data_IF_288037663374
#
_entry.id   IF_288037663374
#
_cell.length_a   1.000
_cell.length_b   1.000
_cell.length_c   1.000
_cell.angle_alpha   90.00
_cell.angle_beta   90.00
_cell.angle_gamma   90.00
#
_symmetry.space_group_name_H-M   'P 1'
#
loop_
_entity.id
_entity.type
_entity.pdbx_description
1 polymer ?
#
# COMPACT_ATOMS: atom_id res chain seq x y z
N UNK A 1 -26.93 7.33 -21.87
CA UNK A 1 -26.69 8.42 -22.32
C UNK A 1 -25.30 8.90 -21.75
N UNK A 2 -24.21 9.06 -22.89
CA UNK A 2 -22.64 8.80 -22.44
C UNK A 2 -22.24 10.06 -22.07
N UNK A 3 -21.88 9.52 -20.62
CA UNK A 3 -20.75 10.49 -20.21
C UNK A 3 -19.90 10.75 -21.07
N UNK A 4 -19.42 11.64 -21.29
CA UNK A 4 -18.37 11.91 -21.91
C UNK A 4 -17.02 11.65 -20.31
N UNK A 5 -15.76 10.84 -20.56
CA UNK A 5 -15.03 10.90 -19.55
C UNK A 5 -14.54 11.72 -20.18
N UNK A 6 -14.53 12.92 -19.18
CA UNK A 6 -13.06 14.17 -18.68
C UNK A 6 -12.33 13.15 -18.54
N UNK A 7 -11.10 13.48 -19.52
CA UNK A 7 -9.76 13.58 -19.19
C UNK A 7 -9.78 14.19 -17.81
N UNK A 8 -9.20 13.57 -16.65
CA UNK A 8 -8.81 13.80 -15.69
C UNK A 8 -7.33 14.67 -15.86
N UNK A 9 -7.35 16.12 -15.95
CA UNK A 9 -6.30 16.86 -16.13
C UNK A 9 -5.48 17.23 -14.71
N UNK A 10 -4.53 17.04 -14.67
CA UNK A 10 -4.02 16.70 -13.02
C UNK A 10 -2.66 17.43 -13.22
N UNK A 11 -2.72 18.30 -12.45
CA UNK A 11 -1.73 19.51 -12.12
C UNK A 11 -0.32 18.90 -11.98
N UNK A 12 1.08 19.43 -12.65
CA UNK A 12 1.97 19.07 -12.95
C UNK A 12 2.77 18.38 -11.34
N UNK A 13 3.33 17.51 -11.36
CA UNK A 13 3.78 16.98 -9.98
C UNK A 13 4.92 18.01 -9.21
N UNK A 14 4.53 18.31 -8.38
CA UNK A 14 5.36 19.26 -7.47
C UNK A 14 6.39 18.45 -6.60
N UNK A 15 7.68 18.70 -6.24
CA UNK A 15 8.73 18.24 -5.58
C UNK A 15 8.03 18.08 -4.33
N UNK A 16 7.30 18.41 -3.65
CA UNK A 16 6.57 18.06 -2.15
C UNK A 16 5.68 16.59 -2.67
N UNK A 17 5.35 16.25 -3.67
CA UNK A 17 4.74 15.37 -4.22
C UNK A 17 5.44 14.11 -3.78
N UNK A 18 6.58 14.56 -4.68
CA UNK A 18 7.85 13.20 -4.45
C UNK A 18 8.13 13.40 -3.59
N UNK A 19 8.69 14.21 -2.57
CA UNK A 19 8.79 13.89 -1.36
C UNK A 19 7.80 12.90 -1.03
N UNK A 20 6.65 13.23 -0.84
CA UNK A 20 5.74 12.72 0.07
C UNK A 20 5.13 11.24 -0.49
N UNK A 21 5.49 11.09 -1.72
CA UNK A 21 5.29 9.11 -2.51
C UNK A 21 6.80 8.49 -1.89
N UNK A 22 8.15 9.27 -2.01
CA UNK A 22 9.37 9.04 -1.01
C UNK A 22 8.92 8.44 0.60
N UNK A 23 7.94 9.16 1.52
CA UNK A 23 7.85 9.25 2.42
C UNK A 23 6.83 8.23 2.89
N UNK A 24 5.38 7.71 1.88
CA UNK A 24 5.02 7.08 1.83
C UNK A 24 5.23 5.54 1.75
N UNK A 25 6.40 5.51 0.54
CA UNK A 25 6.97 4.26 0.43
C UNK A 25 8.01 3.76 1.67
N UNK A 26 8.51 5.06 1.97
CA UNK A 26 9.57 4.28 3.52
C UNK A 26 8.29 3.97 4.65
N UNK A 27 7.53 4.54 4.63
CA UNK A 27 6.11 4.06 6.02
C UNK A 27 5.80 2.91 5.48
N UNK A 28 5.77 2.53 4.26
CA UNK A 28 5.11 0.87 3.84
C UNK A 28 5.99 -0.08 4.10
N UNK A 29 7.71 0.53 3.78
CA UNK A 29 8.45 -0.14 3.48
C UNK A 29 9.05 -0.44 5.25
N UNK A 30 8.91 0.54 6.41
CA UNK A 30 8.82 0.22 7.47
C UNK A 30 8.02 -0.87 8.63
N UNK A 31 6.47 -0.81 8.03
CA UNK A 31 5.54 -1.77 8.23
C UNK A 31 6.32 -3.13 8.19
N UNK A 32 6.46 -3.74 6.65
CA UNK A 32 7.24 -5.00 6.80
C UNK A 32 8.21 -5.25 7.55
N UNK A 33 8.98 -4.38 7.91
CA UNK A 33 9.88 -4.76 9.01
C UNK A 33 9.41 -4.88 10.83
N UNK A 34 8.51 -3.98 10.86
CA UNK A 34 7.60 -4.26 12.16
C UNK A 34 6.83 -5.50 11.75
N UNK A 35 6.16 -5.95 10.93
CA UNK A 35 5.49 -7.44 10.87
C UNK A 35 6.65 -8.03 11.08
N UNK A 36 7.65 -8.32 10.90
CA UNK A 36 8.71 -9.22 10.77
C UNK A 36 8.95 -9.24 12.10
N UNK A 37 9.11 -7.78 13.01
CA UNK A 37 9.40 -7.62 14.73
C UNK A 37 8.20 -8.52 15.20
N UNK A 38 7.20 -8.55 14.79
CA UNK A 38 5.83 -9.35 15.08
C UNK A 38 5.76 -10.54 14.96
N UNK A 39 6.34 -11.10 14.08
CA UNK A 39 6.21 -12.49 13.76
C UNK A 39 7.31 -13.66 14.82
N UNK A 40 8.22 -12.91 15.65
CA UNK A 40 9.47 -13.40 16.24
C UNK A 40 8.48 -13.08 17.64
N UNK A 41 7.70 -12.72 17.88
CA UNK A 41 6.78 -12.34 19.09
C UNK A 41 5.81 -13.59 19.29
N UNK A 42 5.38 -13.97 18.41
CA UNK A 42 4.39 -15.49 17.96
C UNK A 42 2.94 -14.60 17.85
N UNK A 43 2.87 -13.02 18.10
CA UNK A 43 1.59 -12.44 17.82
C UNK A 43 1.08 -12.34 16.39
N UNK A 44 -0.64 -12.66 16.51
CA UNK A 44 -1.39 -13.14 15.29
C UNK A 44 -1.23 -12.04 14.38
N UNK A 45 -0.14 -12.19 12.85
CA UNK A 45 -0.30 -10.55 12.30
C UNK A 45 -1.82 -9.76 12.21
N UNK A 46 -2.89 -10.63 12.03
CA UNK A 46 -4.33 -9.71 12.11
C UNK A 46 -4.15 -9.18 13.38
N UNK A 47 -4.19 -9.72 14.52
CA UNK A 47 -4.24 -8.60 15.71
C UNK A 47 -3.39 -7.74 15.64
N UNK A 48 -2.00 -7.10 15.37
CA UNK A 48 -1.80 -5.78 15.05
C UNK A 48 -2.32 -4.89 14.32
N UNK A 49 -2.90 -5.16 13.31
CA UNK A 49 -3.73 -4.81 12.33
C UNK A 49 -4.79 -4.44 12.73
N UNK A 50 -5.79 -5.27 13.48
CA UNK A 50 -6.96 -4.61 14.11
C UNK A 50 -6.65 -4.00 15.86
N UNK A 51 -5.51 -4.17 16.35
CA UNK A 51 -5.51 -2.85 17.27
C UNK A 51 -4.61 -1.53 16.58
N UNK A 52 -4.48 -1.25 15.46
CA UNK A 52 -3.53 -0.31 14.82
C UNK A 52 -4.88 -0.10 14.28
N UNK A 53 -5.92 -0.50 13.73
CA UNK A 53 -7.34 0.01 13.25
C UNK A 53 -8.04 0.80 14.47
N UNK A 54 -8.08 -0.34 15.86
CA UNK A 54 -8.67 0.54 16.82
C UNK A 54 -8.29 1.90 17.56
N UNK A 55 -6.90 1.94 17.34
CA UNK A 55 -6.22 3.26 17.50
C UNK A 55 -5.70 4.05 16.36
N UNK A 56 -6.25 4.08 15.81
CA UNK A 56 -6.43 5.14 14.38
C UNK A 56 -7.44 5.49 14.48
N UNK A 57 -8.76 4.74 14.39
CA UNK A 57 -9.84 5.78 14.12
C UNK A 57 -10.48 6.26 14.73
N UNK A 58 -10.47 6.54 16.29
CA UNK A 58 -10.10 8.11 17.03
C UNK A 58 -9.97 8.95 16.65
N UNK A 59 -7.87 8.50 16.32
CA UNK A 59 -7.14 10.26 15.54
C UNK A 59 -7.71 10.56 14.93
N UNK A 60 -8.16 9.96 13.77
CA UNK A 60 -9.09 10.56 12.27
C UNK A 60 -10.43 10.52 12.80
N UNK A 61 -11.30 10.18 13.45
CA UNK A 61 -12.07 11.14 14.26
C UNK A 61 -12.14 12.50 14.84
N UNK A 62 -11.40 11.90 15.89
CA UNK A 62 -10.53 13.22 16.03
C UNK A 62 -10.91 14.72 15.06
N UNK A 63 -9.35 14.70 14.51
CA UNK A 63 -8.99 15.29 13.06
C UNK A 63 -10.74 15.59 12.27
N UNK A 64 -11.70 15.16 12.06
CA UNK A 64 -12.26 15.28 11.28
C UNK A 64 -13.62 16.04 12.14
N UNK A 65 -13.90 15.24 13.19
CA UNK A 65 -14.14 16.47 14.45
C UNK A 65 -13.61 17.82 14.67
N UNK A 66 -12.45 17.72 14.91
CA UNK A 66 -11.63 19.45 14.67
C UNK A 66 -11.87 20.28 13.42
N UNK A 67 -11.91 19.47 12.14
CA UNK A 67 -12.12 20.62 11.06
C UNK A 67 -13.93 20.30 10.76
N UNK A 68 -14.58 19.78 11.27
CA UNK A 68 -16.12 19.95 10.80
C UNK A 68 -16.59 19.57 9.78
N UNK A 69 -16.03 18.58 9.24
CA UNK A 69 -15.93 17.65 8.23
C UNK A 69 -16.04 16.14 8.69
N UNK A 70 -16.90 15.24 8.49
CA UNK A 70 -17.37 13.86 8.72
C UNK A 70 -17.20 13.05 7.63
N UNK A 71 -16.55 11.90 7.33
CA UNK A 71 -17.10 10.72 6.43
C UNK A 71 -19.01 10.79 6.51
N UNK A 72 -19.24 11.04 5.06
CA UNK A 72 -20.68 10.77 4.92
C UNK A 72 -21.08 9.06 4.92
N UNK A 73 -21.15 8.92 5.95
CA UNK A 73 -21.03 7.13 5.73
C UNK A 73 -22.93 6.82 5.66
N UNK A 74 -23.81 7.80 6.72
CA UNK A 74 -25.61 7.52 5.76
C UNK A 74 -25.92 7.82 4.47
N UNK A 75 -24.56 8.23 3.99
CA UNK A 75 -25.40 8.50 2.14
C UNK A 75 -24.99 7.13 1.76
N UNK A 76 -26.03 6.48 1.11
CA UNK A 76 -25.21 4.38 0.12
C UNK A 76 -24.32 5.19 -0.73
N UNK A 77 -23.82 5.61 -1.76
CA UNK A 77 -23.10 5.90 -2.40
C UNK A 77 -21.54 6.09 -1.66
N UNK A 78 -21.34 6.67 -0.58
CA UNK A 78 -20.04 6.76 0.04
C UNK A 78 -19.89 5.49 0.98
N UNK A 79 -21.23 4.92 1.74
CA UNK A 79 -21.28 3.65 2.25
C UNK A 79 -20.79 2.79 1.44
N UNK A 80 -21.05 2.57 0.19
CA UNK A 80 -20.58 1.50 -1.03
C UNK A 80 -19.05 1.45 -1.21
N UNK A 81 -18.86 2.92 -1.33
CA UNK A 81 -17.24 3.68 -1.74
C UNK A 81 -16.56 2.68 -0.04
N UNK A 82 -16.90 3.04 1.03
CA UNK A 82 -16.65 3.10 2.00
C UNK A 82 -15.84 1.31 2.11
N UNK A 83 -16.97 0.80 1.97
CA UNK A 83 -17.68 -0.61 2.27
C UNK A 83 -16.40 -1.37 0.97
N UNK A 84 -16.40 -1.19 -0.40
CA UNK A 84 -15.70 -1.45 -1.26
C UNK A 84 -14.07 -1.23 -1.26
N UNK A 85 -13.68 0.35 -0.38
CA UNK A 85 -12.19 0.57 -0.23
C UNK A 85 -11.46 -0.34 0.82
N UNK A 86 -12.45 -0.36 2.14
CA UNK A 86 -11.95 -1.22 3.05
C UNK A 86 -11.64 -2.78 2.77
N UNK A 87 -12.90 -3.53 2.13
CA UNK A 87 -12.54 -4.94 1.56
C UNK A 87 -11.49 -4.74 0.69
N UNK A 88 -11.04 -4.42 0.08
CA UNK A 88 -10.52 -4.30 -1.46
C UNK A 88 -8.80 -3.85 -0.76
N UNK A 89 -8.93 -2.75 0.03
CA UNK A 89 -7.45 -1.89 0.65
C UNK A 89 -6.92 -2.78 2.11
N UNK A 90 -7.80 -3.42 2.60
CA UNK A 90 -7.34 -4.04 3.90
C UNK A 90 -7.65 -5.33 4.15
N UNK A 91 -8.88 -5.72 3.99
CA UNK A 91 -9.14 -7.19 4.70
C UNK A 91 -9.03 -8.16 3.61
N UNK A 92 -9.31 -7.98 1.81
CA UNK A 92 -8.82 -8.97 1.64
C UNK A 92 -7.59 -8.94 1.16
N UNK A 93 -6.08 -8.10 0.73
CA UNK A 93 -5.10 -8.37 0.82
C UNK A 93 -4.38 -8.65 2.16
N UNK A 94 -4.63 -8.66 3.29
CA UNK A 94 -4.12 -8.84 4.55
C UNK A 94 -4.56 -9.87 4.85
N UNK A 95 -5.62 -10.63 4.70
CA UNK A 95 -5.92 -12.59 4.53
C UNK A 95 -4.92 -12.66 3.36
N UNK A 96 -4.80 -12.98 2.12
CA UNK A 96 -4.20 -13.23 0.91
C UNK A 96 -2.96 -13.48 1.36
N UNK A 97 -2.35 -12.40 1.65
CA UNK A 97 -1.09 -12.56 2.62
C UNK A 97 -0.68 -13.33 3.69
N UNK A 98 -1.25 -13.01 4.72
CA UNK A 98 -1.16 -13.89 5.92
C UNK A 98 -0.96 -15.60 5.48
N UNK A 99 -2.06 -15.70 4.99
CA UNK A 99 -2.76 -17.38 3.90
C UNK A 99 -1.56 -17.48 3.06
N UNK A 100 -0.78 -16.93 2.15
CA UNK A 100 0.08 -17.30 1.03
C UNK A 100 1.37 -17.07 2.20
N UNK A 101 1.89 -15.98 2.56
CA UNK A 101 3.34 -15.85 3.56
C UNK A 101 3.95 -17.02 4.21
N UNK A 102 3.10 -18.46 4.36
CA UNK A 102 3.76 -19.12 5.26
C UNK A 102 3.95 -20.76 3.95
N UNK A 103 2.63 -20.60 3.06
CA UNK A 103 3.08 -21.36 1.89
C UNK A 103 4.30 -20.98 1.06
N UNK A 104 3.71 -19.47 0.48
CA UNK A 104 5.36 -19.39 -0.51
C UNK A 104 6.88 -18.65 -0.37
N UNK A 105 6.91 -18.54 1.34
CA UNK A 105 7.19 -17.33 1.86
C UNK A 105 7.45 -16.04 1.73
N UNK A 106 7.81 -15.30 2.51
CA UNK A 106 7.24 -13.79 2.77
C UNK A 106 8.83 -13.17 1.59
N UNK A 107 9.83 -13.67 0.87
CA UNK A 107 10.24 -13.05 0.05
C UNK A 107 9.68 -13.17 -1.18
N UNK A 108 9.32 -14.19 -1.68
CA UNK A 108 8.50 -14.55 -2.81
C UNK A 108 6.94 -14.33 -2.94
N UNK A 109 6.22 -13.72 -1.42
CA UNK A 109 5.20 -13.33 -1.41
C UNK A 109 5.05 -11.64 -1.78
N UNK A 110 6.51 -10.97 -1.36
CA UNK A 110 6.50 -9.41 -1.58
C UNK A 110 7.64 -9.04 -3.36
N UNK A 111 7.69 -10.32 -3.80
CA UNK A 111 7.96 -9.81 -5.08
C UNK A 111 7.31 -10.17 -5.61
N UNK A 112 6.02 -10.64 -5.86
CA UNK A 112 4.16 -10.92 -6.41
C UNK A 112 4.05 -9.13 -6.02
N UNK A 113 3.79 -8.91 -4.95
CA UNK A 113 3.19 -7.99 -4.46
C UNK A 113 3.62 -6.82 -4.95
N UNK A 114 4.85 -6.48 -5.25
CA UNK A 114 5.72 -5.53 -5.66
C UNK A 114 5.36 -5.42 -7.30
N UNK A 115 4.71 -6.25 -8.00
CA UNK A 115 3.82 -6.30 -9.42
C UNK A 115 2.74 -5.52 -9.49
N UNK A 116 2.42 -4.79 -8.00
CA UNK A 116 1.19 -3.87 -8.39
C UNK A 116 0.53 -2.55 -9.21
N UNK A 117 2.18 -2.09 -9.06
CA UNK A 117 1.76 -0.83 -10.27
C UNK A 117 2.02 -1.12 -11.53
N UNK A 118 2.51 -2.41 -11.87
CA UNK A 118 2.05 -3.17 -12.96
C UNK A 118 0.62 -2.89 -13.75
N UNK A 119 0.19 -3.85 -12.34
CA UNK A 119 -1.51 -4.29 -12.20
C UNK A 119 -1.99 -2.75 -12.05
N UNK A 120 -1.52 -1.86 -11.85
CA UNK A 120 -2.54 -0.57 -11.68
C UNK A 120 -2.66 0.12 -12.92
N UNK A 121 -1.26 -0.55 -13.93
CA UNK A 121 -1.50 0.59 -15.03
C UNK A 121 -2.23 -0.42 -15.95
N UNK A 122 -2.96 -1.56 -15.93
CA UNK A 122 -3.29 -2.43 -16.79
C UNK A 122 -5.35 -2.27 -16.14
N UNK A 123 -5.17 -1.57 -15.03
CA UNK A 123 -6.19 -1.37 -14.80
C UNK A 123 -6.45 -0.01 -14.82
N UNK A 124 -5.59 1.33 -14.98
CA UNK A 124 -6.00 2.23 -14.91
C UNK A 124 -6.14 2.54 -16.81
N UNK A 125 -6.02 1.99 -17.73
CA UNK A 125 -5.77 2.02 -19.09
C UNK A 125 -7.39 1.14 -19.05
N UNK A 126 -7.60 -0.01 -18.83
CA UNK A 126 -9.18 -0.43 -18.87
C UNK A 126 -10.51 0.28 -17.87
N UNK A 127 -10.02 0.64 -17.04
CA UNK A 127 -10.82 1.97 -15.63
C UNK A 127 -10.85 3.62 -16.66
N UNK A 128 -9.70 3.87 -17.18
CA UNK A 128 -9.43 5.04 -17.74
C UNK A 128 -9.32 5.94 -16.40
N UNK A 129 -8.61 6.30 -15.53
CA UNK A 129 -8.86 6.43 -14.75
C UNK A 129 -7.21 7.64 -14.39
N UNK A 130 -5.88 7.51 -15.41
CA UNK A 130 -5.33 8.09 -15.48
C UNK A 130 -4.33 7.98 -16.92
N UNK A 131 -3.94 9.11 -17.28
CA UNK A 131 -3.43 9.26 -18.46
C UNK A 131 -1.81 8.79 -18.93
N UNK A 132 -2.01 7.72 -19.68
CA UNK A 132 -1.12 6.80 -19.86
C UNK A 132 0.21 7.34 -20.97
N UNK A 133 1.34 7.61 -20.72
CA UNK A 133 2.39 7.82 -21.43
C UNK A 133 3.15 6.88 -21.46
N UNK A 134 3.97 7.02 -22.43
CA UNK A 134 5.02 6.06 -22.59
C UNK A 134 6.56 5.72 -21.57
N UNK A 135 6.33 7.31 -20.73
CA UNK A 135 7.38 6.89 -19.66
C UNK A 135 6.87 6.70 -18.46
N UNK A 136 5.64 6.67 -18.39
CA UNK A 136 5.02 5.71 -16.68
C UNK A 136 5.30 4.65 -17.46
N UNK A 137 5.00 4.29 -18.55
CA UNK A 137 4.53 2.35 -18.58
C UNK A 137 6.04 1.84 -18.87
N UNK A 138 7.49 2.68 -19.35
CA UNK A 138 8.48 2.05 -19.56
C UNK A 138 8.80 2.36 -18.08
N UNK A 139 9.15 3.45 -17.45
CA UNK A 139 9.23 3.49 -15.79
C UNK A 139 9.10 2.69 -15.16
N UNK A 140 7.72 2.07 -14.95
CA UNK A 140 6.88 1.09 -14.44
C UNK A 140 7.54 -0.41 -14.73
N UNK A 141 7.65 -0.72 -16.05
CA UNK A 141 8.62 -1.87 -16.46
C UNK A 141 9.87 -1.97 -16.05
N UNK A 142 10.58 -0.95 -16.21
CA UNK A 142 12.18 -0.77 -15.92
C UNK A 142 12.18 -1.05 -14.60
N UNK A 143 11.09 -0.57 -13.57
CA UNK A 143 11.20 -0.51 -12.55
C UNK A 143 11.13 -2.07 -11.74
N UNK A 144 9.97 -2.89 -12.31
CA UNK A 144 9.73 -3.86 -12.44
C UNK A 144 10.12 -5.02 -12.29
N UNK A 145 11.23 -4.89 -14.01
CA UNK A 145 12.15 -5.86 -14.03
C UNK A 145 13.84 -5.30 -12.94
N UNK A 146 13.94 -4.34 -12.78
CA UNK A 146 15.31 -3.89 -11.99
C UNK A 146 15.11 -4.42 -10.26
N UNK A 147 13.34 -4.47 -9.80
CA UNK A 147 13.32 -5.14 -8.82
C UNK A 147 13.81 -6.86 -8.64
N UNK A 148 13.91 -8.00 -9.91
CA UNK A 148 14.19 -8.92 -9.96
C UNK A 148 15.43 -9.16 -9.37
N UNK A 149 16.46 -8.99 -9.13
CA UNK A 149 17.53 -9.18 -8.95
C UNK A 149 17.51 -8.72 -7.41
N UNK A 150 16.87 -8.07 -7.19
CA UNK A 150 17.03 -8.05 -5.34
C UNK A 150 16.13 -8.92 -4.63
N UNK A 151 15.29 -9.49 -5.49
CA UNK A 151 14.06 -10.85 -4.62
C UNK A 151 14.64 -12.16 -5.20
N UNK A 152 15.05 -12.62 -6.13
CA UNK A 152 15.52 -13.58 -6.87
C UNK A 152 17.31 -14.04 -6.13
N UNK A 153 18.25 -13.01 -5.61
CA UNK A 153 19.28 -13.38 -5.32
C UNK A 153 19.41 -13.88 -3.78
N UNK A 154 17.91 -13.48 -2.60
CA UNK A 154 18.33 -13.98 -1.85
C UNK A 154 17.69 -15.87 -1.78
N UNK A 155 17.16 -15.91 -2.40
CA UNK A 155 16.56 -17.21 -2.19
C UNK A 155 15.96 -18.14 -3.51
N UNK A 156 16.21 -18.19 -4.37
CA UNK A 156 16.23 -19.92 -5.34
C UNK A 156 16.19 -21.30 -5.15
N UNK A 157 16.95 -21.12 -3.54
CA UNK A 157 16.76 -22.57 -3.12
C UNK A 157 16.23 -22.73 -1.98
N UNK A 158 14.91 -22.79 -2.49
CA UNK A 158 13.65 -23.31 -1.22
C UNK A 158 13.10 -23.98 -2.18
N UNK A 159 12.88 -25.53 -1.59
CA UNK A 159 11.72 -26.45 -2.53
C UNK A 159 10.65 -26.24 -2.52
N UNK A 160 9.89 -25.91 -3.19
CA UNK A 160 8.30 -25.59 -3.99
C UNK A 160 7.51 -26.70 -3.27
N UNK A 161 6.99 -26.29 -2.06
CA UNK A 161 6.13 -27.17 -1.22
C UNK A 161 4.44 -27.47 -2.24
N UNK A 162 4.24 -28.90 -2.24
CA UNK A 162 3.20 -28.94 -2.69
C UNK A 162 2.29 -28.43 -3.14
N UNK A 163 1.66 -27.26 -2.26
CA UNK A 163 0.23 -26.15 -2.17
C UNK A 163 0.73 -25.09 -2.39
N UNK A 164 2.65 -25.16 -3.47
CA UNK A 164 3.17 -23.69 -3.71
C UNK A 164 2.22 -23.19 -4.90
N UNK A 165 1.49 -23.79 -5.65
CA UNK A 165 0.52 -23.46 -6.93
C UNK A 165 -0.66 -22.57 -5.87
N UNK A 166 -1.53 -23.17 -5.02
CA UNK A 166 -2.02 -22.17 -4.40
C UNK A 166 -1.91 -21.17 -3.86
N UNK A 167 -0.82 -21.30 -2.55
CA UNK A 167 -0.02 -19.84 -2.38
C UNK A 167 0.42 -19.28 -3.10
N UNK A 168 0.99 -19.34 -4.04
CA UNK A 168 1.36 -18.64 -5.35
C UNK A 168 -0.35 -17.73 -5.45
N UNK A 169 -1.22 -18.77 -6.12
CA UNK A 169 -2.47 -17.67 -6.97
C UNK A 169 -3.22 -16.95 -5.48
N UNK A 170 -2.81 -17.34 -4.31
CA UNK A 170 -3.35 -16.14 -3.34
C UNK A 170 -2.49 -15.25 -3.57
N UNK A 171 -1.34 -15.17 -3.71
CA UNK A 171 -0.44 -13.92 -3.57
C UNK A 171 -0.68 -13.41 -4.90
N UNK A 172 -0.57 -13.54 -6.20
CA UNK A 172 -1.01 -12.86 -7.45
C UNK A 172 -2.02 -11.99 -7.17
N UNK A 173 -3.34 -12.62 -6.28
CA UNK A 173 -4.16 -11.98 -6.09
C UNK A 173 -4.31 -10.70 -5.16
N UNK A 174 -3.18 -10.84 -4.66
CA UNK A 174 -3.66 -9.18 -3.95
C UNK A 174 -2.63 -8.25 -4.84
N UNK A 175 -1.75 -7.89 -5.99
CA UNK A 175 -1.45 -7.01 -6.24
C UNK A 175 -2.49 -6.98 -7.37
N UNK A 176 -3.59 -7.42 -7.69
CA UNK A 176 -4.92 -7.26 -8.33
C UNK A 176 -5.81 -6.67 -7.34
N UNK A 177 -5.88 -6.62 -6.28
CA UNK A 177 -6.32 -6.38 -5.19
C UNK A 177 -5.88 -4.76 -5.13
N UNK A 178 -4.93 -4.76 -4.59
CA UNK A 178 -4.17 -3.36 -4.30
C UNK A 178 -4.43 -2.62 -5.98
N UNK A 179 -4.01 -2.80 -7.06
CA UNK A 179 -4.12 -2.60 -8.32
C UNK A 179 -5.68 -2.02 -8.50
N UNK A 180 -6.69 -2.36 -8.31
CA UNK A 180 -7.71 -2.49 -8.06
C UNK A 180 -8.18 -1.36 -7.76
N UNK A 181 -8.09 -1.43 -6.26
CA UNK A 181 -8.56 -0.64 -5.08
C UNK A 181 -7.88 1.06 -5.80
N UNK A 182 -6.43 0.98 -5.81
CA UNK A 182 -6.14 2.40 -6.30
C UNK A 182 -6.93 3.52 -7.54
N UNK A 183 -7.29 2.45 -8.00
CA UNK A 183 -8.11 2.27 -9.70
C UNK A 183 -9.48 2.85 -9.35
N UNK A 184 -9.99 2.29 -8.48
CA UNK A 184 -11.29 2.22 -7.37
C UNK A 184 -11.70 3.43 -6.77
N UNK A 185 -10.76 3.74 -6.13
CA UNK A 185 -10.56 4.80 -5.33
C UNK A 185 -11.11 6.56 -6.66
N UNK A 186 -9.42 6.41 -7.44
CA UNK A 186 -9.28 7.45 -8.49
C UNK A 186 -10.58 7.26 -9.33
N UNK A 187 -11.44 6.72 -9.24
CA UNK A 187 -12.41 6.60 -10.23
C UNK A 187 -13.87 6.97 -9.73
N UNK A 188 -14.27 6.28 -8.17
CA UNK A 188 -15.14 6.39 -7.62
C UNK A 188 -15.25 7.15 -6.38
N UNK A 189 -14.26 8.55 -6.17
CA UNK A 189 -14.22 9.81 -5.30
C UNK A 189 -15.38 9.89 -4.93
N UNK A 190 -16.14 10.16 -3.48
CA UNK A 190 -17.22 11.01 -3.29
C UNK A 190 -17.53 12.08 -3.35
N UNK A 191 -18.24 12.40 -4.24
CA UNK A 191 -18.00 14.10 -4.43
C UNK A 191 -18.65 14.61 -2.99
N UNK A 192 -17.35 15.79 -2.60
CA UNK A 192 -17.46 16.80 -1.57
C UNK A 192 -16.92 15.74 -0.37
N UNK A 193 -16.02 15.22 -0.38
CA UNK A 193 -15.27 14.33 0.32
C UNK A 193 -13.95 14.61 0.32
N UNK A 194 -13.00 14.82 0.92
CA UNK A 194 -12.18 15.28 0.69
C UNK A 194 -10.58 14.00 1.68
N UNK A 195 -9.81 14.07 1.33
CA UNK A 195 -8.79 12.69 1.72
C UNK A 195 -8.99 12.66 2.92
N UNK A 196 -8.85 12.94 4.16
CA UNK A 196 -9.61 13.18 5.74
C UNK A 196 -10.76 12.22 5.48
N UNK A 197 -11.63 12.98 5.16
CA UNK A 197 -12.97 11.75 5.25
C UNK A 197 -12.83 10.89 4.48
N UNK A 198 -12.12 10.64 3.78
CA UNK A 198 -12.12 9.18 3.18
C UNK A 198 -11.09 7.87 3.73
N UNK A 199 -9.91 8.69 4.30
CA UNK A 199 -9.25 8.09 5.23
C UNK A 199 -10.27 7.88 6.49
N UNK A 200 -10.71 8.50 7.04
CA UNK A 200 -11.50 8.12 8.41
C UNK A 200 -12.61 7.26 8.32
N UNK A 201 -13.13 7.04 7.28
CA UNK A 201 -14.35 6.52 6.36
C UNK A 201 -14.24 5.18 6.21
N UNK A 202 -13.12 5.20 5.46
CA UNK A 202 -12.58 3.58 5.34
C UNK A 202 -11.72 2.57 5.99
N UNK A 203 -11.04 3.81 7.40
CA UNK A 203 -10.54 3.07 8.36
C UNK A 203 -11.55 2.69 9.30
N UNK A 204 -12.82 3.16 9.41
CA UNK A 204 -13.74 3.26 10.17
C UNK A 204 -14.32 1.68 9.83
N UNK A 205 -14.45 1.43 8.24
CA UNK A 205 -15.13 0.57 8.04
C UNK A 205 -14.41 -0.80 8.20
N UNK A 206 -12.57 -0.97 8.10
CA UNK A 206 -11.86 -1.38 8.10
C UNK A 206 -11.95 -1.83 9.20
N UNK A 207 -11.88 -1.07 10.60
CA UNK A 207 -11.93 -1.69 12.06
C UNK A 207 -13.21 -2.23 11.80
N UNK A 208 -14.21 -2.19 11.20
CA UNK A 208 -15.74 -2.99 11.26
C UNK A 208 -15.80 -4.42 11.01
N UNK A 209 -14.83 -4.69 10.16
CA UNK A 209 -14.40 -5.46 9.35
C UNK A 209 -13.38 -6.73 9.90
N UNK A 210 -12.46 -5.75 10.29
CA UNK A 210 -11.22 -6.76 10.93
C UNK A 210 -11.17 -7.10 12.52
N UNK A 211 -11.57 -6.07 13.15
CA UNK A 211 -11.83 -6.68 14.08
C UNK A 211 -12.99 -7.15 14.49
N UNK A 212 -14.13 -7.49 14.71
CA UNK A 212 -14.81 -8.96 14.96
C UNK A 212 -14.70 -9.74 14.54
N UNK A 213 -13.50 -9.87 13.19
CA UNK A 213 -12.95 -10.95 12.55
C UNK A 213 -11.76 -11.53 13.81
N UNK A 214 -10.89 -10.78 14.14
CA UNK A 214 -10.25 -11.57 14.99
C UNK A 214 -10.71 -11.31 16.26
N UNK A 215 -11.27 -10.90 16.62
CA UNK A 215 -12.27 -11.23 18.02
C UNK A 215 -12.37 -12.72 18.26
N UNK A 216 -13.36 -13.32 16.76
CA UNK A 216 -13.94 -14.35 16.58
C UNK A 216 -13.26 -15.43 16.76
N UNK A 217 -12.31 -15.08 15.51
CA UNK A 217 -11.03 -16.43 15.31
C UNK A 217 -9.90 -16.90 16.02
N UNK A 218 -9.60 -15.14 16.52
CA UNK A 218 -7.89 -15.51 17.21
C UNK A 218 -8.22 -14.96 19.11
N UNK A 219 -9.22 -14.16 19.24
CA UNK A 219 -9.40 -13.96 20.50
C UNK A 219 -8.46 -12.18 20.83
N UNK A 220 -8.88 -12.09 22.32
CA UNK A 220 -7.65 -10.77 22.58
C UNK A 220 -6.71 -11.34 23.31
N UNK A 221 -5.60 -11.13 22.95
CA UNK A 221 -4.35 -11.27 23.84
C UNK A 221 -3.51 -10.04 23.95
N UNK A 222 -3.69 -9.38 24.58
CA UNK A 222 -3.63 -8.33 24.74
C UNK A 222 -2.28 -8.22 25.83
N UNK A 223 -1.89 -9.37 26.99
CA UNK A 223 -0.54 -9.61 27.32
C UNK A 223 0.19 -9.68 27.11
N UNK A 224 0.64 -10.22 25.69
CA UNK A 224 1.86 -10.68 25.03
C UNK A 224 2.08 -9.53 24.50
N UNK A 225 1.31 -8.39 24.10
CA UNK A 225 1.91 -7.07 23.33
C UNK A 225 2.54 -6.34 24.23
N UNK A 226 2.12 -6.22 25.58
CA UNK A 226 2.77 -5.38 26.88
C UNK A 226 3.90 -6.23 27.22
N UNK A 227 4.07 -7.68 27.36
CA UNK A 227 5.08 -8.40 27.88
C UNK A 227 6.29 -8.27 27.12
N UNK A 228 6.25 -8.28 25.46
CA UNK A 228 6.82 -7.92 24.75
C UNK A 228 7.33 -6.64 24.65
N UNK A 229 6.93 -5.34 24.96
CA UNK A 229 7.16 -4.42 24.49
C UNK A 229 6.75 -3.60 22.94
N UNK A 230 5.69 -4.54 22.59
CA UNK A 230 5.70 -4.27 21.17
C UNK A 230 4.78 -3.16 21.08
N UNK A 231 4.10 -2.76 22.05
CA UNK A 231 3.17 -1.70 22.30
C UNK A 231 4.31 -0.37 21.39
N UNK A 232 5.40 -0.43 22.17
CA UNK A 232 5.94 1.04 22.10
C UNK A 232 6.31 1.15 20.29
N UNK A 233 6.58 -0.07 19.61
CA UNK A 233 6.33 -0.13 18.27
C UNK A 233 5.22 0.19 17.46
N UNK A 234 4.53 -0.26 18.00
CA UNK A 234 2.94 -0.15 17.48
C UNK A 234 2.20 1.64 17.75
N UNK A 235 3.07 2.09 18.64
CA UNK A 235 2.21 3.44 19.27
C UNK A 235 3.01 4.49 17.41
N UNK A 236 4.64 3.93 17.48
CA UNK A 236 5.41 4.71 16.47
C UNK A 236 4.71 4.24 15.31
N UNK A 237 4.34 2.80 15.02
CA UNK A 237 3.67 2.66 13.86
C UNK A 237 2.37 3.41 13.31
N UNK A 238 1.62 3.45 14.53
CA UNK A 238 0.11 4.38 14.70
C UNK A 238 0.27 6.09 14.10
N UNK A 239 1.43 6.55 14.29
CA UNK A 239 2.06 8.14 13.60
C UNK A 239 2.30 7.76 12.74
N UNK A 240 3.00 7.18 12.05
CA UNK A 240 3.49 6.88 10.86
C UNK A 240 2.56 6.42 9.93
N UNK A 241 1.38 5.38 10.29
CA UNK A 241 0.71 5.17 9.17
C UNK A 241 -0.53 6.06 9.07
N UNK A 242 -0.94 6.71 10.23
CA UNK A 242 -1.90 8.16 10.44
C UNK A 242 -1.41 8.91 9.15
N UNK A 243 -0.41 9.41 9.44
CA UNK A 243 -0.10 10.34 8.32
C UNK A 243 0.47 9.73 7.09
N UNK A 244 0.68 8.17 6.68
CA UNK A 244 0.47 7.82 5.43
C UNK A 244 -0.37 7.46 4.85
N UNK A 245 -1.74 7.19 5.15
CA UNK A 245 -2.98 7.19 4.79
C UNK A 245 -3.65 8.63 3.89
N UNK A 246 -3.78 9.45 5.43
CA UNK A 246 -3.46 11.10 4.60
C UNK A 246 -3.05 11.07 3.19
N UNK A 247 -1.86 10.78 3.58
CA UNK A 247 -0.89 11.32 2.46
C UNK A 247 -1.02 10.52 1.18
N UNK A 248 -1.67 9.33 1.56
CA UNK A 248 -2.03 8.27 0.11
C UNK A 248 -2.86 8.73 -0.71
N UNK A 249 -4.03 9.48 0.19
CA UNK A 249 -5.31 10.01 -0.49
C UNK A 249 -4.94 11.23 -1.28
N UNK A 250 -3.93 12.43 -0.68
CA UNK A 250 -3.70 13.46 -0.97
C UNK A 250 -2.86 13.13 -2.35
N UNK A 251 -1.80 11.99 -2.26
CA UNK A 251 -0.77 12.12 -3.82
C UNK A 251 -2.19 11.14 -4.70
N UNK A 252 -2.90 10.37 -4.23
CA UNK A 252 -3.82 9.97 -5.17
C UNK A 252 -4.54 11.12 -6.05
N UNK A 253 -5.04 11.85 -5.13
CA UNK A 253 -6.03 12.89 -5.97
C UNK A 253 -4.84 13.92 -6.85
N UNK A 254 -3.76 14.22 -6.70
CA UNK A 254 -2.74 14.79 -7.08
C UNK A 254 -2.14 14.08 -8.44
N UNK A 255 -1.49 13.12 -8.12
CA UNK A 255 -0.52 12.44 -8.88
C UNK A 255 -1.32 11.51 -9.72
N UNK A 256 -2.30 10.74 -9.29
CA UNK A 256 -3.07 9.15 -9.90
C UNK A 256 -3.06 8.12 -9.07
N UNK A 257 -3.57 6.48 -9.73
CA UNK A 257 -3.79 5.79 -9.08
C UNK A 257 -2.11 5.21 -9.42
N UNK A 258 -1.34 5.20 -10.78
CA UNK A 258 -0.16 4.63 -11.17
C UNK A 258 0.81 5.70 -10.07
N UNK A 259 0.89 6.67 -9.98
CA UNK A 259 1.83 7.49 -9.34
C UNK A 259 1.52 7.06 -7.64
N UNK A 260 0.42 6.82 -7.04
CA UNK A 260 0.99 6.85 -5.94
C UNK A 260 1.14 4.73 -5.75
N UNK A 261 0.76 4.01 -6.54
CA UNK A 261 1.36 2.58 -6.50
C UNK A 261 2.92 2.71 -6.96
N UNK A 262 3.73 3.29 -7.54
CA UNK A 262 5.69 3.38 -7.49
C UNK A 262 5.60 3.66 -6.11
N UNK A 263 4.61 4.30 -4.79
CA UNK A 263 5.23 4.00 -3.75
C UNK A 263 5.78 2.41 -3.55
N UNK A 264 5.04 1.60 -3.87
CA UNK A 264 5.73 0.03 -3.54
C UNK A 264 6.97 -0.01 -4.09
N UNK A 265 7.59 0.14 -5.16
CA UNK A 265 9.13 0.36 -5.26
C UNK A 265 10.04 1.29 -4.81
N UNK A 266 9.43 2.04 -3.76
CA UNK A 266 10.08 2.88 -2.98
C UNK A 266 10.18 2.08 -1.37
N UNK A 267 8.87 1.39 -0.97
CA UNK A 267 8.84 0.28 -0.10
C UNK A 267 9.80 -0.87 0.17
N UNK A 268 10.41 -1.27 -0.97
CA UNK A 268 11.00 -2.42 -0.99
C UNK A 268 12.60 -2.16 -0.90
N UNK A 269 12.85 -0.50 -1.63
CA UNK A 269 14.13 -0.21 -1.40
C UNK A 269 13.94 0.31 0.08
N UNK A 270 13.27 1.10 0.70
CA UNK A 270 13.06 0.92 2.13
C UNK A 270 12.98 -0.73 2.93
N UNK A 271 12.36 -1.35 2.45
CA UNK A 271 12.77 -2.41 3.13
C UNK A 271 14.49 -3.13 3.44
N UNK A 272 14.74 -3.32 1.97
CA UNK A 272 16.15 -3.25 2.20
C UNK A 272 16.96 -2.70 3.33
N UNK A 273 16.82 -1.03 3.08
CA UNK A 273 17.52 -0.29 4.30
C UNK A 273 17.12 -0.64 5.44
N UNK A 274 15.83 -0.64 6.22
CA UNK A 274 15.85 -1.02 7.24
C UNK A 274 15.72 -2.52 7.75
N UNK A 275 15.70 -3.26 7.14
CA UNK A 275 16.63 -5.08 6.92
C UNK A 275 18.36 -4.82 7.40
N UNK A 276 18.75 -3.61 6.49
CA UNK A 276 20.56 -3.87 7.05
C UNK A 276 20.31 -3.09 8.72
N UNK A 277 19.68 -1.89 8.76
CA UNK A 277 19.42 -1.12 10.15
C UNK A 277 19.12 -1.67 11.18
N UNK A 278 18.30 -2.71 11.05
CA UNK A 278 17.35 -3.29 12.46
C UNK A 278 17.96 -5.14 12.80
N UNK A 279 18.02 -5.57 11.19
CA UNK A 279 18.62 -6.88 11.54
C UNK A 279 20.05 -7.19 11.10
N UNK A 280 20.40 -6.25 10.98
CA UNK A 280 22.18 -6.39 10.28
C UNK A 280 22.33 -7.01 9.09
N UNK A 281 21.28 -6.96 8.27
CA UNK A 281 21.24 -7.58 6.89
C UNK A 281 22.55 -6.85 6.08
N UNK A 282 22.97 -7.96 5.31
CA UNK A 282 23.94 -7.52 4.27
C UNK A 282 24.06 -7.85 3.04
N UNK A 283 23.82 -6.67 1.77
CA UNK A 283 23.75 -6.66 0.60
C UNK A 283 25.02 -6.80 -0.66
N UNK A 284 24.21 -7.61 -1.29
CA UNK A 284 25.50 -7.64 -2.31
C UNK A 284 25.78 -6.42 -3.30
N UNK A 285 26.90 -6.20 -3.89
CA UNK A 285 26.59 -4.69 -4.55
C UNK A 285 25.61 -4.49 -6.07
N UNK A 286 24.94 -5.65 -6.58
CA UNK A 286 24.24 -5.49 -8.07
C UNK A 286 22.81 -5.46 -6.78
N UNK A 287 22.68 -5.21 -5.93
CA UNK A 287 21.59 -4.78 -5.41
C UNK A 287 21.07 -3.63 -5.23
N UNK A 288 22.68 -2.55 -4.75
CA UNK A 288 22.79 -1.04 -5.06
C UNK A 288 22.25 -1.30 -6.46
N UNK A 289 22.83 -1.35 -7.46
CA UNK A 289 22.85 -1.14 -8.97
C UNK A 289 20.91 -1.22 -9.30
N UNK A 290 20.42 -2.37 -8.90
CA UNK A 290 19.11 -2.40 -8.87
C UNK A 290 18.67 -1.12 -8.16
N UNK A 291 18.37 -0.40 -6.92
CA UNK A 291 18.50 0.24 -6.15
C UNK A 291 18.38 1.70 -7.51
N UNK A 292 19.74 1.86 -7.56
CA UNK A 292 19.82 2.88 -8.78
C UNK A 292 19.13 3.06 -10.12
N UNK A 293 18.78 1.82 -10.48
CA UNK A 293 17.87 1.70 -11.99
C UNK A 293 16.05 1.87 -11.25
N UNK A 294 15.79 1.26 -10.07
CA UNK A 294 14.60 1.87 -10.16
C UNK A 294 14.01 3.17 -9.24
N UNK A 295 15.32 3.88 -8.67
CA UNK A 295 15.15 4.98 -8.95
C UNK A 295 15.30 5.93 -9.66
N UNK A 296 15.74 5.18 -10.98
CA UNK A 296 16.01 6.00 -12.39
C UNK A 296 14.70 5.98 -13.20
N UNK A 297 13.91 4.76 -13.17
CA UNK A 297 12.94 4.05 -13.27
C UNK A 297 11.72 5.14 -12.71
N UNK A 298 11.68 5.25 -11.16
CA UNK A 298 10.69 6.34 -10.88
C UNK A 298 10.71 7.84 -11.18
N UNK A 299 11.64 8.17 -11.51
CA UNK A 299 12.26 9.52 -11.92
C UNK A 299 11.54 9.71 -13.40
N UNK A 300 11.81 8.56 -14.00
CA UNK A 300 11.25 8.51 -15.56
C UNK A 300 9.65 8.23 -15.30
N UNK A 301 9.41 7.81 -14.93
CA UNK A 301 7.46 7.41 -14.45
C UNK A 301 7.15 9.09 -14.16
N UNK A 302 7.55 9.50 -13.48
CA UNK A 302 7.31 11.11 -12.72
C UNK A 302 7.28 12.24 -13.95
N UNK A 303 8.74 12.48 -14.59
CA UNK A 303 9.36 13.03 -15.39
C UNK A 303 7.80 13.48 -16.39
N UNK A 304 7.11 12.33 -17.01
CA UNK A 304 6.20 13.17 -17.60
C UNK A 304 4.83 13.63 -17.85
N UNK A 305 5.24 14.74 -16.37
CA UNK A 305 3.33 14.86 -15.87
C UNK A 305 3.89 16.68 -15.83
N UNK A 306 5.36 17.17 -16.79
CA UNK A 306 5.73 18.39 -16.67
C UNK A 306 4.35 19.09 -18.06
N UNK A 307 3.89 20.38 -17.45
CA UNK A 307 3.29 21.17 -18.29
C UNK A 307 4.01 20.81 -19.59
N UNK A 308 2.99 21.04 -21.27
CA UNK A 308 3.98 21.24 -22.48
C UNK A 308 4.19 22.50 -22.08
N UNK A 309 5.93 23.07 -22.57
CA UNK A 309 6.26 24.51 -21.92
C UNK A 309 5.80 25.13 -23.57
N UNK A 310 4.65 24.76 -24.59
CA UNK A 310 4.27 25.25 -25.68
C UNK A 310 2.51 25.67 -25.67
N UNK A 311 2.70 26.44 -24.69
CA UNK A 311 1.05 27.11 -24.93
C UNK A 311 1.63 29.04 -24.62
#
# INVERSE_FOLDING_TARGET
MTAATAVIKRPPLTGSAILGLIFLGMTWGLFFSLSRFAGETEIEPLSILAYTLIAEVPVFGLICLYRGKYPRLFRPTSMAFYLMAGILGYMIPAILELYSAPIIGAGLLTIVVSLTPVVTVIIAFTMRTDQLNHRKIIGVILASLAMLPILLGEKLSVPIPELAGFGLALAVSVPLCYGFYHNFIAKFWPEGEDGWQLATGEMAIGCLTIVPMVFLFYGVELAPVMETGLYRIMIGYIVFSAASIYLYFFLLEKGGPIFVSLAGFVSLIAGVFFGMVFFGETHPWWVWLSVLVIVGAIWLATSGQTPNSDE
#
